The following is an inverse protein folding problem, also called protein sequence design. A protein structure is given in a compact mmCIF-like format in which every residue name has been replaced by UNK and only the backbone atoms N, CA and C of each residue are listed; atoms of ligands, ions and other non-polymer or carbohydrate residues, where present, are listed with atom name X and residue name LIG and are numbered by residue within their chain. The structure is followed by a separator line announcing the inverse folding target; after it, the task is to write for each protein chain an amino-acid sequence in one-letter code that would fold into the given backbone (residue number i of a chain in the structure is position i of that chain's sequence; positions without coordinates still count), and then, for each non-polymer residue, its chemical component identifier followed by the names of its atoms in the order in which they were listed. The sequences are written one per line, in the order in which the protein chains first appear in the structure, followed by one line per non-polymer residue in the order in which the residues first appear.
data_IF_737606064181
#
_entry.id   IF_737606064181
#
_cell.length_a   1.000
_cell.length_b   1.000
_cell.length_c   1.000
_cell.angle_alpha   90.00
_cell.angle_beta   90.00
_cell.angle_gamma   90.00
#
_symmetry.space_group_name_H-M   'P 1'
#
loop_
_entity.id
_entity.type
_entity.pdbx_description
1 polymer ?
#
# COMPACT_ATOMS: atom_id res chain seq x y z
N UNK A 1 -32.83 -48.26 21.79
CA UNK A 1 -31.59 -47.83 22.20
C UNK A 1 -30.96 -47.12 20.86
N UNK A 2 -30.99 -45.75 20.85
CA UNK A 2 -30.58 -44.94 19.42
C UNK A 2 -29.92 -44.19 20.10
N UNK A 3 -28.18 -44.76 19.36
CA UNK A 3 -27.55 -43.97 19.77
C UNK A 3 -26.77 -42.26 18.64
N UNK A 4 -27.61 -41.49 19.35
CA UNK A 4 -27.18 -39.87 19.48
C UNK A 4 -25.58 -39.56 19.02
N UNK A 5 -25.19 -39.99 17.69
CA UNK A 5 -23.70 -39.90 17.21
C UNK A 5 -23.80 -38.52 16.98
N UNK A 6 -23.47 -37.17 18.18
CA UNK A 6 -23.56 -35.55 17.65
C UNK A 6 -22.50 -35.81 16.82
N UNK A 7 -22.05 -35.10 15.63
CA UNK A 7 -20.68 -35.32 15.53
C UNK A 7 -20.13 -34.14 16.11
N UNK A 8 -19.07 -34.46 16.71
CA UNK A 8 -17.97 -33.50 17.14
C UNK A 8 -17.12 -32.61 15.91
N UNK A 9 -17.48 -31.51 15.56
CA UNK A 9 -17.02 -30.58 14.80
C UNK A 9 -16.08 -30.11 15.70
N UNK A 10 -15.15 -30.40 15.99
CA UNK A 10 -13.86 -29.68 16.54
C UNK A 10 -13.45 -28.74 15.75
N UNK A 11 -14.08 -27.58 15.64
CA UNK A 11 -13.43 -26.34 15.07
C UNK A 11 -11.99 -26.08 15.20
N UNK A 12 -11.38 -26.36 14.39
CA UNK A 12 -9.89 -26.21 14.24
C UNK A 12 -9.44 -24.68 14.45
N UNK A 13 -9.53 -24.11 15.95
CA UNK A 13 -9.33 -22.71 16.48
C UNK A 13 -7.89 -22.38 15.72
N UNK A 14 -7.83 -21.39 15.45
CA UNK A 14 -6.61 -20.45 15.09
C UNK A 14 -5.56 -20.56 15.87
N UNK A 15 -3.96 -20.32 16.35
CA UNK A 15 -3.22 -20.47 17.20
C UNK A 15 -2.92 -19.15 17.42
N UNK A 16 -4.03 -18.21 18.47
CA UNK A 16 -3.68 -17.09 18.83
C UNK A 16 -2.12 -16.50 19.19
N UNK A 17 -1.27 -16.10 18.21
CA UNK A 17 -0.04 -15.51 18.44
C UNK A 17 0.21 -14.17 17.86
N UNK A 18 -0.36 -13.18 17.47
CA UNK A 18 -0.19 -12.29 16.51
C UNK A 18 -0.36 -11.08 18.14
N UNK A 19 0.47 -10.02 18.64
CA UNK A 19 0.33 -9.04 18.85
C UNK A 19 0.43 -7.56 18.23
N UNK A 20 0.16 -6.39 18.65
CA UNK A 20 0.40 -5.26 18.19
C UNK A 20 1.33 -4.75 17.25
N UNK A 21 2.37 -5.15 17.79
CA UNK A 21 4.01 -4.52 16.37
C UNK A 21 3.93 -5.87 15.39
N UNK A 22 3.97 -6.73 15.45
CA UNK A 22 3.58 -7.48 14.43
C UNK A 22 2.67 -7.28 13.47
N UNK A 23 1.20 -7.07 13.71
CA UNK A 23 0.10 -6.62 13.17
C UNK A 23 0.05 -5.33 12.15
N UNK A 24 0.67 -4.02 13.34
CA UNK A 24 1.23 -3.38 12.84
C UNK A 24 2.26 -3.02 11.38
N UNK A 25 2.94 -4.24 11.51
CA UNK A 25 4.06 -4.18 10.38
C UNK A 25 3.64 -4.95 9.33
N UNK A 26 2.79 -5.53 9.67
CA UNK A 26 1.67 -6.34 8.62
C UNK A 26 0.55 -5.49 7.58
N UNK A 27 -0.20 -4.73 8.36
CA UNK A 27 -0.61 -3.72 8.07
C UNK A 27 0.18 -2.51 7.14
N UNK A 28 1.36 -2.49 7.73
CA UNK A 28 1.85 -1.52 6.99
C UNK A 28 2.76 -1.83 5.44
N UNK A 29 3.09 -3.51 5.79
CA UNK A 29 3.34 -4.16 4.39
C UNK A 29 2.33 -4.01 3.44
N UNK A 30 1.10 -4.19 3.96
CA UNK A 30 -0.69 -4.07 2.45
C UNK A 30 -0.59 -3.09 2.73
N UNK A 31 0.39 -1.47 2.80
CA UNK A 31 -0.48 -0.60 2.22
C UNK A 31 0.62 0.15 0.98
N UNK A 32 1.70 -1.09 0.79
CA UNK A 32 2.93 -1.25 -0.14
C UNK A 32 3.23 0.24 0.06
N UNK A 33 4.07 0.89 0.94
CA UNK A 33 4.65 1.74 1.20
C UNK A 33 5.15 2.37 0.03
N UNK A 34 6.06 2.11 -1.48
CA UNK A 34 6.66 2.22 -2.35
C UNK A 34 5.39 2.91 -3.47
N UNK A 35 3.84 2.82 -3.26
CA UNK A 35 2.85 3.53 -3.80
C UNK A 35 2.79 5.02 -3.70
N UNK A 36 4.31 5.50 -3.07
CA UNK A 36 4.15 6.95 -3.18
C UNK A 36 4.57 7.09 -4.39
N UNK A 37 5.68 6.86 -4.75
CA UNK A 37 6.14 6.76 -6.00
C UNK A 37 5.55 6.87 -7.65
N UNK A 38 4.71 5.82 -7.15
CA UNK A 38 4.09 5.67 -8.22
C UNK A 38 2.65 6.54 -8.43
N UNK A 39 2.09 7.37 -7.19
CA UNK A 39 1.26 7.88 -7.36
C UNK A 39 2.00 9.96 -7.68
N UNK A 40 2.87 10.00 -7.37
CA UNK A 40 3.61 11.43 -7.25
C UNK A 40 3.69 11.75 -8.05
N UNK A 41 3.84 11.12 -9.32
CA UNK A 41 4.07 12.57 -10.74
C UNK A 41 2.40 12.82 -10.91
N UNK A 42 1.54 11.93 -10.73
CA UNK A 42 -0.13 12.17 -11.24
C UNK A 42 -0.33 13.16 -10.21
N UNK A 43 -0.08 13.28 -9.40
CA UNK A 43 -0.80 14.18 -8.10
C UNK A 43 -0.03 15.75 -8.02
N UNK A 44 1.62 15.17 -8.45
CA UNK A 44 2.18 16.62 -8.26
C UNK A 44 1.51 17.73 -9.33
N UNK A 45 1.13 17.11 -11.00
CA UNK A 45 0.21 17.91 -11.67
C UNK A 45 -0.95 18.16 -11.46
N UNK A 46 -1.75 17.98 -10.70
CA UNK A 46 -3.03 17.85 -10.74
C UNK A 46 -2.81 19.39 -9.50
N UNK A 47 -2.08 18.81 -8.51
CA UNK A 47 -2.15 19.80 -7.34
C UNK A 47 -1.27 20.59 -7.63
N UNK A 48 -0.59 21.23 -8.88
CA UNK A 48 0.58 22.18 -8.70
C UNK A 48 1.99 22.15 -7.87
N UNK A 49 2.36 20.96 -7.81
CA UNK A 49 3.03 20.82 -6.63
C UNK A 49 2.92 20.67 -5.18
N UNK A 50 1.43 20.22 -4.32
CA UNK A 50 0.94 20.22 -3.14
C UNK A 50 0.91 18.80 -2.80
N UNK A 51 1.73 17.99 -3.08
CA UNK A 51 1.31 16.28 -3.05
C UNK A 51 1.28 16.28 -1.34
N UNK A 52 2.25 16.69 -0.27
CA UNK A 52 2.01 16.32 0.75
C UNK A 52 0.54 17.19 1.48
N UNK A 53 -0.19 17.87 1.47
CA UNK A 53 -1.53 18.60 1.64
C UNK A 53 -2.33 17.64 0.99
N UNK A 54 -2.37 16.67 -0.01
CA UNK A 54 -3.20 16.48 -0.56
C UNK A 54 -3.31 15.25 0.26
N UNK A 55 -1.99 14.40 0.70
CA UNK A 55 -1.44 13.87 1.53
C UNK A 55 -2.36 13.41 2.85
N UNK A 56 -2.47 14.81 3.27
CA UNK A 56 -2.64 14.84 4.77
C UNK A 56 -4.42 14.87 4.73
N UNK A 57 -4.80 15.54 3.71
CA UNK A 57 -6.25 15.17 3.46
C UNK A 57 -6.71 13.89 3.27
N UNK A 58 -6.01 13.30 2.33
CA UNK A 58 -6.17 11.44 2.73
C UNK A 58 -5.99 10.94 3.71
N UNK A 59 -5.39 11.42 4.68
CA UNK A 59 -4.82 10.89 5.62
C UNK A 59 -6.04 11.20 6.95
N UNK A 60 -6.63 12.43 7.02
CA UNK A 60 -7.82 12.83 7.58
C UNK A 60 -8.55 11.94 7.46
N UNK A 61 -8.97 11.96 6.21
CA UNK A 61 -10.21 10.92 6.05
C UNK A 61 -10.70 9.41 6.01
N UNK A 62 -9.26 8.71 5.72
CA UNK A 62 -8.55 7.74 6.68
C UNK A 62 -8.49 7.72 7.78
N UNK A 63 -8.50 8.17 8.56
CA UNK A 63 -8.28 8.32 9.90
C UNK A 63 -9.39 8.20 10.40
N UNK A 64 -10.81 9.14 10.02
CA UNK A 64 -12.25 8.42 10.25
C UNK A 64 -12.80 7.11 10.10
N UNK A 65 -11.93 7.12 8.76
CA UNK A 65 -12.35 5.19 8.56
C UNK A 65 -11.80 4.18 9.14
N UNK A 66 -10.55 4.47 9.77
CA UNK A 66 -9.92 3.57 10.91
C UNK A 66 -10.64 3.95 12.25
N UNK A 67 -11.16 4.96 12.61
CA UNK A 67 -12.11 4.91 13.57
C UNK A 67 -13.26 4.12 13.86
N UNK A 68 -13.63 4.09 12.57
CA UNK A 68 -14.84 3.48 12.39
C UNK A 68 -14.76 1.81 12.46
N UNK A 69 -13.68 1.30 11.32
CA UNK A 69 -13.09 -0.02 11.88
C UNK A 69 -12.92 -0.61 12.99
N UNK A 70 -12.26 0.36 13.81
CA UNK A 70 -11.84 -0.41 14.71
C UNK A 70 -13.35 -0.22 15.86
N UNK A 71 -14.22 0.39 15.66
CA UNK A 71 -15.29 0.53 16.42
C UNK A 71 -16.38 -0.67 16.32
N UNK A 72 -15.90 -0.95 14.97
CA UNK A 72 -16.77 -2.27 14.05
C UNK A 72 -16.32 -3.51 14.32
N UNK A 73 -14.43 -3.28 14.36
CA UNK A 73 -13.63 -4.80 15.30
C UNK A 73 -14.31 -5.34 16.18
N UNK A 74 -14.39 -4.32 16.91
CA UNK A 74 -15.22 -4.23 18.65
C UNK A 74 -16.32 -5.29 18.88
N UNK A 75 -17.43 -4.79 18.28
CA UNK A 75 -18.30 -5.23 17.87
C UNK A 75 -18.25 -6.85 17.28
N UNK A 76 -17.86 -7.03 16.13
CA UNK A 76 -17.62 -8.36 15.07
C UNK A 76 -16.16 -8.71 15.00
N UNK A 77 -15.63 -9.40 15.96
CA UNK A 77 -14.26 -9.54 16.22
C UNK A 77 -14.29 -10.71 15.11
N UNK A 78 -14.64 -10.74 13.97
CA UNK A 78 -14.56 -12.09 13.03
C UNK A 78 -13.77 -11.81 11.81
N UNK A 79 -13.04 -12.74 11.08
CA UNK A 79 -12.51 -12.19 9.87
C UNK A 79 -14.02 -12.18 8.82
N UNK A 80 -13.31 -11.47 7.69
CA UNK A 80 -14.37 -10.84 6.59
C UNK A 80 -14.85 -9.63 6.64
N UNK A 81 -14.00 -8.49 7.23
CA UNK A 81 -13.64 -7.34 7.04
C UNK A 81 -14.54 -6.29 6.63
N UNK A 82 -14.64 -5.59 5.86
CA UNK A 82 -16.01 -4.95 5.47
C UNK A 82 -17.37 -5.55 4.76
N UNK A 83 -17.07 -6.74 4.46
CA UNK A 83 -18.37 -7.74 3.93
C UNK A 83 -18.90 -8.25 5.52
N UNK A 84 -18.60 -8.51 6.48
CA UNK A 84 -19.25 -8.71 8.00
C UNK A 84 -19.53 -7.43 8.19
N UNK A 85 -19.29 -6.74 8.37
CA UNK A 85 -19.54 -5.41 9.23
C UNK A 85 -20.70 -4.50 8.24
N UNK A 86 -20.56 -4.78 7.32
CA UNK A 86 -22.01 -3.96 6.08
C UNK A 86 -23.43 -5.26 6.13
N UNK A 87 -23.08 -6.50 6.71
CA UNK A 87 -24.08 -7.40 6.55
C UNK A 87 -24.42 -7.66 7.52
N UNK A 88 -23.94 -7.38 8.73
CA UNK A 88 -24.79 -7.38 10.52
C UNK A 88 -25.02 -6.27 10.47
N UNK A 89 -24.33 -4.76 9.81
CA UNK A 89 -25.15 -3.90 10.28
C UNK A 89 -26.11 -2.76 9.61
N UNK A 90 -26.08 -3.39 8.23
CA UNK A 90 -26.87 -2.86 7.79
C UNK A 90 -27.53 -3.72 6.82
N UNK A 91 -27.61 -4.48 6.23
CA UNK A 91 -28.66 -5.57 5.56
C UNK A 91 -27.57 -7.00 5.20
N UNK A 92 -28.07 -7.98 4.73
CA UNK A 92 -27.69 -9.04 3.45
C UNK A 92 -27.00 -8.36 2.58
N UNK A 93 -28.07 -7.77 1.97
CA UNK A 93 -28.17 -7.34 0.69
C UNK A 93 -27.13 -6.29 0.19
N UNK A 94 -26.34 -5.19 1.26
CA UNK A 94 -25.67 -4.71 1.30
C UNK A 94 -23.79 -5.30 1.38
N UNK A 95 -24.60 -6.33 2.28
CA UNK A 95 -23.01 -7.28 2.54
C UNK A 95 -23.25 -7.83 1.19
N UNK A 96 -23.98 -8.56 0.46
CA UNK A 96 -23.23 -9.36 -0.30
C UNK A 96 -23.02 -8.36 -1.52
N UNK A 97 -23.18 -6.94 -1.70
CA UNK A 97 -22.70 -6.50 -2.89
C UNK A 97 -21.37 -5.88 -2.33
N UNK A 98 -21.03 -5.38 -0.79
CA UNK A 98 -19.62 -4.66 -0.32
C UNK A 98 -18.84 -6.37 -0.38
N UNK A 99 -18.97 -7.58 -0.44
CA UNK A 99 -18.50 -8.71 -0.70
C UNK A 99 -17.96 -9.07 -2.12
N UNK A 100 -19.18 -8.87 -3.13
CA UNK A 100 -18.67 -8.83 -4.05
C UNK A 100 -17.75 -7.66 -4.85
N UNK A 101 -17.68 -6.28 -4.45
CA UNK A 101 -16.51 -5.52 -4.45
C UNK A 101 -15.54 -5.76 -4.01
N UNK A 102 -15.46 -6.38 -2.81
CA UNK A 102 -14.40 -7.24 -1.94
C UNK A 102 -13.28 -8.14 -3.23
N UNK A 103 -14.54 -8.91 -3.46
CA UNK A 103 -13.95 -10.22 -4.64
C UNK A 103 -13.26 -9.51 -5.79
N UNK A 104 -14.18 -8.62 -6.67
CA UNK A 104 -13.44 -7.70 -7.56
C UNK A 104 -12.21 -6.96 -7.38
N UNK A 105 -11.93 -6.48 -6.15
CA UNK A 105 -10.76 -6.09 -5.95
C UNK A 105 -9.53 -6.65 -5.96
N UNK A 106 -10.12 -8.08 -4.87
CA UNK A 106 -8.74 -9.17 -4.98
C UNK A 106 -8.41 -9.89 -6.65
N UNK A 107 -9.48 -9.50 -7.32
CA UNK A 107 -9.49 -10.01 -8.51
C UNK A 107 -8.36 -9.17 -10.07
N UNK A 108 -8.72 -8.06 -9.55
CA UNK A 108 -7.78 -6.83 -10.24
C UNK A 108 -6.70 -5.99 -9.51
N UNK A 109 -6.42 -5.98 -8.70
CA UNK A 109 -5.27 -5.74 -7.65
C UNK A 109 -4.28 -6.81 -8.53
N UNK A 110 -4.32 -7.93 -8.75
CA UNK A 110 -2.77 -8.11 -9.60
C UNK A 110 -2.73 -7.98 -11.12
N UNK A 111 -3.63 -7.70 -11.77
CA UNK A 111 -4.15 -7.48 -12.80
C UNK A 111 -3.26 -6.01 -13.19
N UNK A 112 -3.47 -4.84 -12.23
CA UNK A 112 -3.07 -3.71 -12.09
C UNK A 112 -1.33 -4.00 -11.60
N UNK A 113 -1.15 -4.33 -10.65
CA UNK A 113 0.34 -5.13 -10.47
C UNK A 113 1.23 -5.73 -11.53
N UNK A 114 0.84 -6.15 -12.08
CA UNK A 114 1.40 -6.90 -13.43
C UNK A 114 1.12 -5.34 -14.27
N UNK A 115 0.47 -4.56 -14.86
CA UNK A 115 0.36 -3.74 -15.90
C UNK A 115 1.42 -2.39 -15.13
N UNK A 116 1.60 -2.14 -13.99
CA UNK A 116 2.63 -1.39 -13.64
C UNK A 116 3.95 -1.77 -13.67
N UNK A 117 4.34 -3.53 -13.51
CA UNK A 117 5.33 -3.84 -13.22
C UNK A 117 6.07 -4.06 -14.93
N UNK A 118 5.03 -3.92 -15.69
CA UNK A 118 5.19 -3.49 -17.34
C UNK A 118 5.45 -2.44 -17.35
N UNK A 119 4.80 -1.38 -17.40
CA UNK A 119 5.52 -0.02 -17.29
C UNK A 119 6.63 0.02 -16.74
N UNK A 120 7.35 -0.52 -15.60
CA UNK A 120 8.61 -0.19 -15.44
C UNK A 120 9.97 -0.81 -16.09
N UNK A 121 8.93 -2.47 -16.85
CA UNK A 121 10.13 -3.02 -17.31
C UNK A 121 10.40 -2.58 -18.83
N UNK A 122 9.08 -1.85 -19.27
CA UNK A 122 9.32 -1.04 -20.73
C UNK A 122 10.54 -0.15 -20.76
N UNK A 123 10.16 0.70 -19.92
CA UNK A 123 11.42 1.92 -19.21
C UNK A 123 12.48 1.36 -18.89
N UNK A 124 12.71 0.49 -18.46
CA UNK A 124 13.99 -0.34 -17.99
C UNK A 124 15.01 -0.79 -19.14
N UNK A 125 14.23 -1.72 -19.87
CA UNK A 125 14.20 -2.65 -21.11
C UNK A 125 13.66 -2.29 -22.04
N UNK A 126 13.68 -1.53 -22.75
CA UNK A 126 13.16 -0.96 -23.99
C UNK A 126 13.33 -2.25 -25.51
N UNK A 127 14.27 -2.99 -25.11
CA UNK A 127 14.54 -3.37 -26.28
C UNK A 127 13.68 -5.41 -26.40
N UNK A 128 13.36 -5.30 -25.28
CA UNK A 128 12.40 -6.58 -25.04
C UNK A 128 11.09 -6.47 -25.28
N UNK A 129 10.62 -7.21 -25.82
CA UNK A 129 8.85 -6.82 -26.06
C UNK A 129 8.25 -7.24 -24.69
N UNK A 130 7.53 -5.85 -24.07
CA UNK A 130 6.91 -6.43 -22.99
C UNK A 130 6.07 -7.22 -22.02
N UNK A 131 5.36 -8.13 -23.46
CA UNK A 131 4.51 -9.72 -23.14
C UNK A 131 5.36 -10.14 -22.75
N UNK A 132 6.33 -10.49 -22.94
CA UNK A 132 7.83 -11.73 -22.41
C UNK A 132 7.50 -11.35 -21.00
N UNK A 133 8.38 -10.23 -20.71
CA UNK A 133 8.05 -9.99 -19.19
C UNK A 133 6.35 -10.35 -18.42
N UNK A 134 5.69 -10.10 -18.66
CA UNK A 134 4.57 -10.65 -18.24
C UNK A 134 4.34 -11.78 -18.01
N UNK A 135 4.52 -12.49 -19.04
CA UNK A 135 4.37 -13.82 -19.21
C UNK A 135 5.20 -14.74 -18.42
N UNK A 136 6.70 -14.36 -18.06
CA UNK A 136 7.63 -14.48 -17.21
C UNK A 136 7.39 -14.03 -15.72
N UNK A 137 6.37 -12.83 -15.14
CA UNK A 137 6.00 -12.70 -14.16
C UNK A 137 4.95 -13.36 -13.75
N UNK A 138 3.99 -13.69 -14.47
CA UNK A 138 2.92 -14.67 -14.34
C UNK A 138 3.16 -15.66 -13.82
N UNK A 139 4.10 -16.77 -14.76
CA UNK A 139 5.06 -17.75 -14.25
C UNK A 139 5.35 -17.35 -13.11
N UNK A 140 6.67 -17.25 -13.04
CA UNK A 140 6.94 -17.18 -11.51
C UNK A 140 6.37 -16.92 -10.21
N UNK A 141 5.07 -15.85 -10.82
CA UNK A 141 4.39 -15.67 -9.77
C UNK A 141 3.33 -17.15 -9.50
N UNK A 142 3.02 -17.56 -10.15
CA UNK A 142 2.33 -18.91 -10.12
C UNK A 142 3.17 -19.84 -9.33
N UNK A 143 3.86 -20.42 -9.87
CA UNK A 143 5.35 -21.27 -9.36
C UNK A 143 5.49 -20.89 -7.94
N UNK A 144 5.73 -19.70 -8.02
CA UNK A 144 6.21 -19.49 -5.89
C UNK A 144 4.96 -19.54 -4.98
N UNK A 145 3.60 -19.03 -5.95
CA UNK A 145 2.07 -19.44 -4.80
C UNK A 145 2.01 -21.25 -4.72
N UNK A 146 2.26 -21.81 -5.83
CA UNK A 146 2.64 -23.21 -5.66
C UNK A 146 3.28 -23.69 -4.17
N UNK A 147 4.28 -23.32 -3.68
CA UNK A 147 5.07 -23.23 -2.49
C UNK A 147 4.36 -23.64 -1.32
N UNK A 148 5.13 -23.61 -0.37
CA UNK A 148 4.39 -23.86 0.85
C UNK A 148 4.22 -21.88 1.74
N UNK A 149 3.19 -21.84 2.34
CA UNK A 149 2.80 -20.87 3.14
C UNK A 149 3.87 -20.02 3.90
N UNK A 150 4.58 -21.09 4.88
CA UNK A 150 4.93 -20.38 5.65
C UNK A 150 6.73 -19.81 4.78
N UNK A 151 7.13 -20.28 3.69
CA UNK A 151 8.59 -20.02 2.82
C UNK A 151 8.14 -18.42 2.07
N UNK A 152 6.29 -18.21 1.89
CA UNK A 152 5.75 -16.92 1.74
C UNK A 152 5.97 -15.70 2.73
N UNK A 153 5.63 -16.04 4.16
CA UNK A 153 5.10 -15.41 4.46
C UNK A 153 6.69 -14.62 5.17
N UNK A 154 7.71 -15.41 6.17
CA UNK A 154 8.54 -14.85 5.75
C UNK A 154 9.58 -14.27 4.82
N UNK A 155 9.65 -14.59 3.20
CA UNK A 155 9.65 -13.76 2.35
C UNK A 155 9.60 -12.14 1.96
N UNK A 156 7.43 -12.66 2.42
CA UNK A 156 7.17 -11.22 2.44
C UNK A 156 7.87 -10.19 3.28
N UNK A 157 8.13 -10.37 4.75
CA UNK A 157 8.56 -10.00 5.93
C UNK A 157 9.74 -9.20 4.86
N UNK A 158 10.43 -9.95 4.78
CA UNK A 158 12.14 -9.71 4.21
C UNK A 158 11.97 -8.62 3.12
N UNK A 159 10.74 -8.58 2.22
CA UNK A 159 10.40 -7.85 0.72
C UNK A 159 10.15 -6.48 1.55
N UNK A 160 9.41 -6.31 2.78
CA UNK A 160 8.75 -5.06 3.30
C UNK A 160 10.37 -4.34 3.93
N UNK A 161 10.77 -4.88 4.65
CA UNK A 161 11.82 -4.70 5.44
C UNK A 161 12.81 -3.80 4.17
N UNK A 162 12.78 -4.53 2.83
CA UNK A 162 13.93 -4.21 1.93
C UNK A 162 13.05 -3.09 1.09
N UNK A 163 11.87 -2.92 1.35
CA UNK A 163 11.11 -1.78 0.95
C UNK A 163 11.40 -0.43 1.48
N UNK A 164 11.17 -0.68 3.19
CA UNK A 164 11.31 0.41 3.73
C UNK A 164 12.84 0.86 3.64
N UNK A 165 14.06 -0.02 3.48
CA UNK A 165 15.11 0.59 3.93
C UNK A 165 15.69 1.35 2.01
N UNK A 166 14.99 1.27 1.43
CA UNK A 166 14.86 1.58 -0.32
C UNK A 166 14.07 2.66 -0.08
N UNK A 167 12.94 3.21 0.53
CA UNK A 167 12.23 4.43 0.47
C UNK A 167 13.80 5.52 1.58
N UNK A 168 14.19 4.69 2.24
CA UNK A 168 14.77 5.28 3.11
C UNK A 168 16.19 6.15 2.43
N UNK A 169 16.56 4.60 1.72
CA UNK A 169 18.00 5.29 0.78
C UNK A 169 17.23 6.59 -0.45
N UNK A 170 16.21 6.34 -1.01
CA UNK A 170 15.90 7.45 -1.79
C UNK A 170 15.83 8.57 -0.76
N UNK A 171 15.13 8.40 -0.07
CA UNK A 171 15.10 10.03 0.78
C UNK A 171 16.20 10.73 1.23
N UNK A 172 17.12 9.46 1.43
CA UNK A 172 18.62 10.25 1.93
C UNK A 172 19.17 10.72 0.69
N UNK A 173 19.05 10.15 -0.39
CA UNK A 173 19.68 10.88 -1.57
C UNK A 173 19.39 12.32 -2.06
N UNK A 174 17.34 11.97 -1.95
CA UNK A 174 16.62 13.15 -2.61
C UNK A 174 17.15 14.67 -1.39
N UNK A 175 17.09 14.22 -0.07
CA UNK A 175 18.00 15.07 0.72
C UNK A 175 19.40 16.23 0.71
N UNK A 176 20.02 14.74 0.17
CA UNK A 176 21.23 15.26 -0.05
C UNK A 176 21.55 16.02 -1.20
N UNK A 177 20.55 15.49 -2.24
CA UNK A 177 20.66 16.72 -3.41
C UNK A 177 19.67 17.75 -3.38
N UNK A 178 19.01 17.99 -2.57
CA UNK A 178 18.31 19.46 -2.03
C UNK A 178 19.52 20.23 -1.33
N UNK A 179 20.16 19.50 -0.69
CA UNK A 179 20.65 20.01 0.00
C UNK A 179 22.43 20.84 -0.51
N UNK A 180 22.49 20.24 -1.52
CA UNK A 180 23.98 20.45 -2.31
C UNK A 180 23.43 21.88 -3.61
N UNK A 181 21.84 22.06 -3.71
CA UNK A 181 21.52 22.93 -4.58
C UNK A 181 20.27 22.83 -5.41
N UNK A 182 19.78 21.10 -5.44
CA UNK A 182 19.11 21.00 -6.65
C UNK A 182 17.42 20.83 -6.05
N UNK A 183 16.62 21.40 -7.36
CA UNK A 183 15.23 21.23 -6.70
C UNK A 183 15.48 22.49 -6.59
N UNK A 184 14.45 22.78 -5.01
CA UNK A 184 14.12 23.51 -4.17
C UNK A 184 15.40 24.62 -3.40
N UNK A 185 16.46 23.67 -3.51
CA UNK A 185 17.68 24.29 -2.59
C UNK A 185 17.96 24.58 -1.45
N UNK A 186 16.59 24.16 -0.86
CA UNK A 186 16.05 24.39 0.56
C UNK A 186 15.72 23.29 1.30
N UNK A 187 15.77 22.64 2.46
CA UNK A 187 15.36 21.87 3.22
C UNK A 187 14.14 21.92 4.32
N UNK A 188 13.74 23.40 3.62
CA UNK A 188 12.71 24.01 4.78
C UNK A 188 12.00 24.93 3.73
N UNK A 189 10.84 24.64 3.32
CA UNK A 189 10.10 24.99 2.18
C UNK A 189 8.49 24.87 2.71
N UNK A 190 7.22 26.09 3.16
CA UNK A 190 6.08 25.64 2.84
C UNK A 190 5.49 25.49 1.78
N UNK A 191 6.32 26.13 0.60
CA UNK A 191 5.53 25.33 -1.02
C UNK A 191 5.18 24.12 -0.99
N UNK A 192 5.79 23.30 -1.01
CA UNK A 192 5.62 21.82 -1.09
C UNK A 192 3.98 21.55 -0.09
N UNK A 193 3.59 22.25 0.92
CA UNK A 193 2.06 22.27 1.76
C UNK A 193 1.23 23.52 1.11
N UNK A 194 2.00 24.97 1.18
CA UNK A 194 0.90 26.04 0.77
C UNK A 194 1.75 27.11 -0.13
N UNK A 195 1.36 27.11 -0.85
CA UNK A 195 1.60 28.46 -1.89
C UNK A 195 0.80 29.54 -2.29
N UNK A 196 1.29 30.61 -3.04
CA UNK A 196 0.36 32.07 -3.23
C UNK A 196 -1.12 31.30 -4.51
N UNK A 197 -0.58 30.60 -5.02
CA UNK A 197 -1.35 30.16 -6.20
C UNK A 197 -2.13 28.14 -6.23
N UNK A 198 -2.01 27.79 -4.85
CA UNK A 198 -2.88 27.06 -3.98
C UNK A 198 -4.38 26.99 -4.08
N UNK A 199 -4.83 26.28 -4.91
CA UNK A 199 -6.26 25.58 -5.08
C UNK A 199 -6.60 24.17 -4.11
N UNK A 200 -7.55 25.02 -3.14
CA UNK A 200 -7.81 23.33 -2.27
C UNK A 200 -8.92 22.19 -3.06
N UNK A 201 -9.47 22.34 -4.19
CA UNK A 201 -10.49 22.05 -5.17
C UNK A 201 -9.20 20.58 -5.79
N UNK A 202 -8.02 20.94 -6.34
CA UNK A 202 -6.97 20.25 -7.04
C UNK A 202 -6.75 19.45 -5.69
N UNK A 203 -6.44 20.02 -4.45
CA UNK A 203 -5.63 19.02 -3.83
C UNK A 203 -6.77 18.19 -2.83
N UNK A 204 -8.00 18.25 -2.78
CA UNK A 204 -8.84 17.58 -2.40
C UNK A 204 -8.64 16.17 -3.75
N UNK A 205 -9.14 16.42 -5.15
CA UNK A 205 -9.00 15.54 -6.09
C UNK A 205 -7.49 14.71 -6.33
N UNK A 206 -6.66 15.50 -5.75
CA UNK A 206 -5.39 14.49 -5.29
C UNK A 206 -5.99 13.69 -4.47
N UNK A 207 -6.23 14.12 -3.22
CA UNK A 207 -6.17 13.37 -1.92
C UNK A 207 -7.23 12.11 -2.43
N UNK A 208 -8.47 12.13 -3.15
CA UNK A 208 -9.02 10.81 -3.96
C UNK A 208 -8.40 10.06 -4.25
N UNK A 209 -7.23 10.53 -5.32
CA UNK A 209 -5.86 9.23 -5.80
C UNK A 209 -5.36 8.78 -4.59
N UNK A 210 -4.86 10.01 -3.87
CA UNK A 210 -3.77 9.18 -2.61
C UNK A 210 -4.45 8.15 -1.67
N UNK A 211 -5.84 8.44 -1.83
CA UNK A 211 -6.47 7.03 -0.88
C UNK A 211 -6.07 5.89 -1.83
N UNK A 212 -5.47 5.61 -2.33
CA UNK A 212 -4.90 4.45 -3.35
C UNK A 212 -3.94 3.67 -2.23
N UNK A 213 -3.14 4.82 -1.93
CA UNK A 213 -2.04 4.27 -1.30
C UNK A 213 -1.98 4.45 -0.01
N UNK A 214 -3.33 4.05 0.77
CA UNK A 214 -3.86 3.73 2.11
C UNK A 214 -4.35 2.18 1.93
N UNK A 215 -5.03 1.91 1.04
CA UNK A 215 -5.67 0.54 0.30
C UNK A 215 -4.42 -0.44 0.81
N UNK A 216 -5.48 -1.75 2.14
CA UNK A 216 -4.94 -2.96 2.37
C UNK A 216 -4.81 -2.45 4.00
N UNK A 217 -4.91 -0.93 4.44
CA UNK A 217 -5.14 -0.66 6.13
C UNK A 217 -6.44 -1.87 6.80
N UNK A 218 -7.47 -2.13 6.28
CA UNK A 218 -8.47 -2.30 6.68
C UNK A 218 -7.90 -4.09 6.43
N UNK A 219 -7.62 -4.90 5.89
CA UNK A 219 -7.54 -6.16 5.98
C UNK A 219 -6.50 -6.60 6.93
N UNK A 220 -5.67 -5.81 7.87
CA UNK A 220 -5.43 -6.21 9.17
C UNK A 220 -6.78 -6.70 9.91
N UNK A 221 -8.01 -6.43 10.05
CA UNK A 221 -9.10 -6.50 10.49
C UNK A 221 -9.21 -8.14 10.21
N UNK A 222 -9.38 -8.83 9.06
CA UNK A 222 -8.74 -9.84 8.72
C UNK A 222 -7.68 -11.18 9.82
N UNK A 223 -7.36 -10.32 10.26
CA UNK A 223 -6.03 -10.87 11.15
C UNK A 223 -6.65 -10.78 13.03
N UNK A 224 -8.25 -10.81 12.87
CA UNK A 224 -8.45 -10.70 14.15
C UNK A 224 -8.34 -12.30 14.84
N UNK A 225 -8.50 -13.37 14.46
CA UNK A 225 -8.64 -14.55 14.43
C UNK A 225 -7.77 -15.08 15.33
N UNK A 226 -6.72 -14.37 14.50
CA UNK A 226 -4.81 -15.28 14.91
C UNK A 226 -4.24 -14.06 16.40
N UNK A 227 -5.11 -13.06 16.47
CA UNK A 227 -4.51 -12.10 17.58
C UNK A 227 -4.51 -12.43 18.99
N UNK A 228 -4.14 -11.86 19.79
CA UNK A 228 -4.39 -11.79 21.40
C UNK A 228 -5.18 -10.34 21.38
N UNK A 229 -6.12 -11.23 22.09
CA UNK A 229 -7.15 -9.46 22.96
C UNK A 229 -7.37 -8.83 21.87
N UNK A 230 -7.71 -8.94 20.27
CA UNK A 230 -8.16 -9.00 19.31
C UNK A 230 -9.00 -7.20 19.46
N UNK A 231 -10.10 -7.51 20.31
CA UNK A 231 -11.12 -6.47 20.37
C UNK A 231 -10.13 -5.21 20.89
N UNK A 232 -8.99 -5.19 21.20
CA UNK A 232 -8.28 -4.16 21.96
C UNK A 232 -7.17 -3.65 20.92
N UNK A 233 -6.69 -4.72 20.49
CA UNK A 233 -5.26 -4.69 19.16
C UNK A 233 -5.44 -4.59 18.13
N UNK A 234 -6.62 -5.08 16.96
CA UNK A 234 -6.83 -4.59 15.56
C UNK A 234 -7.35 -3.80 15.85
N UNK A 235 -8.00 -2.92 16.35
CA UNK A 235 -8.18 -1.21 16.65
C UNK A 235 -7.37 -0.40 16.30
N UNK A 236 -6.51 -0.56 17.07
CA UNK A 236 -5.37 0.25 17.63
C UNK A 236 -4.44 -0.10 16.30
N UNK A 237 -4.15 -1.25 16.01
CA UNK A 237 -3.55 -1.71 14.78
C UNK A 237 -3.68 -1.14 13.60
N UNK A 238 -4.88 -1.06 13.27
CA UNK A 238 -5.51 -0.40 12.27
C UNK A 238 -5.38 1.21 12.17
N UNK A 239 -5.64 1.75 13.34
CA UNK A 239 -5.40 3.49 13.58
C UNK A 239 -3.44 3.56 13.54
N UNK A 240 -2.59 2.78 14.01
CA UNK A 240 -1.72 3.35 13.88
C UNK A 240 -0.67 2.98 12.63
N UNK A 241 -1.30 1.76 11.57
CA UNK A 241 -0.76 1.69 10.43
C UNK A 241 -1.35 2.73 9.82
N UNK A 242 -2.57 3.27 9.41
CA UNK A 242 -3.25 4.84 8.50
C UNK A 242 -2.33 5.92 9.34
N UNK A 243 -1.43 6.24 10.48
CA UNK A 243 -1.63 6.86 11.08
C UNK A 243 0.24 7.09 10.62
N UNK A 244 1.00 5.98 10.92
CA UNK A 244 2.45 6.09 10.70
C UNK A 244 2.65 5.58 9.21
N UNK A 245 1.79 5.11 8.41
CA UNK A 245 1.94 5.28 7.00
C UNK A 245 1.65 6.28 6.07
N UNK A 246 0.70 7.31 6.71
CA UNK A 246 0.20 8.48 6.27
C UNK A 246 0.93 9.36 6.77
N UNK A 247 1.74 9.26 7.73
CA UNK A 247 3.06 10.39 8.21
C UNK A 247 4.11 9.71 7.52
N UNK A 248 4.59 8.64 7.09
CA UNK A 248 5.33 7.89 6.11
C UNK A 248 5.29 9.03 4.90
N UNK A 249 4.04 8.53 4.13
CA UNK A 249 3.86 9.64 2.66
C UNK A 249 3.75 10.90 2.74
N UNK A 250 3.34 11.77 3.87
CA UNK A 250 3.66 13.34 3.86
C UNK A 250 5.07 13.58 3.93
N UNK A 251 6.12 12.67 4.71
CA UNK A 251 7.48 13.10 5.15
C UNK A 251 8.20 12.99 3.52
N UNK A 252 7.80 11.33 2.92
CA UNK A 252 8.66 11.46 1.86
C UNK A 252 8.19 12.49 0.78
N UNK A 253 6.86 12.67 0.68
CA UNK A 253 6.17 13.52 -0.67
C UNK A 253 6.66 15.17 -0.44
N UNK A 254 6.99 15.13 0.88
CA UNK A 254 7.39 16.64 0.98
C UNK A 254 8.92 16.73 0.46
N UNK A 255 10.21 15.86 0.71
CA UNK A 255 11.24 15.59 0.39
C UNK A 255 11.66 15.95 -1.34
N UNK A 256 10.27 14.49 -1.94
CA UNK A 256 10.18 14.23 -3.22
C UNK A 256 10.30 16.11 -4.12
N UNK A 257 8.89 16.71 -3.36
CA UNK A 257 8.42 17.88 -3.98
C UNK A 257 9.61 19.03 -3.94
N UNK A 258 10.29 18.70 -2.79
CA UNK A 258 11.44 19.94 -2.84
C UNK A 258 12.87 19.81 -3.99
N UNK A 259 12.50 18.39 -4.03
CA UNK A 259 13.54 18.04 -5.23
C UNK A 259 12.73 18.07 -5.96
N UNK A 260 11.97 17.85 -7.13
CA UNK A 260 10.77 17.89 -8.11
C UNK A 260 9.85 19.13 -7.68
N UNK A 261 10.31 20.51 -7.70
CA UNK A 261 9.21 21.28 -7.60
C UNK A 261 8.25 21.68 -8.80
N UNK A 262 8.85 20.94 -10.23
CA UNK A 262 7.90 21.23 -11.12
C UNK A 262 8.30 19.89 -11.87
N UNK A 263 7.03 19.66 -12.14
CA UNK A 263 6.26 17.87 -12.89
C UNK A 263 7.10 18.44 -14.36
N UNK A 264 7.88 19.16 -14.89
CA UNK A 264 7.81 19.52 -15.79
C UNK A 264 9.24 18.56 -15.87
N UNK A 265 9.68 18.32 -15.25
CA UNK A 265 10.62 17.27 -15.23
C UNK A 265 10.63 15.75 -15.81
N UNK A 266 9.17 15.09 -15.55
CA UNK A 266 8.91 13.86 -15.75
C UNK A 266 8.30 14.11 -17.05
N UNK A 267 8.84 13.21 -17.95
CA UNK A 267 8.81 12.75 -19.37
C UNK A 267 6.95 12.39 -19.62
N UNK A 268 6.92 11.08 -18.32
CA UNK A 268 5.92 10.41 -18.14
C UNK A 268 5.22 10.42 -16.63
N UNK A 269 4.53 11.40 -16.16
CA UNK A 269 3.86 11.54 -15.16
C UNK A 269 3.20 10.58 -14.59
N UNK A 270 2.61 9.54 -15.04
CA UNK A 270 2.08 8.41 -15.00
C UNK A 270 2.50 7.30 -14.57
N UNK A 271 4.16 7.71 -14.89
CA UNK A 271 5.39 6.62 -14.72
C UNK A 271 6.12 7.10 -13.89
N UNK A 272 6.23 8.27 -12.81
CA UNK A 272 6.84 8.65 -12.29
C UNK A 272 7.43 7.73 -11.56
N UNK A 273 7.92 6.93 -10.95
CA UNK A 273 8.67 6.21 -9.99
C UNK A 273 9.72 5.61 -10.93
N UNK A 274 9.92 5.21 -12.20
CA UNK A 274 11.24 4.86 -12.79
C UNK A 274 11.86 6.40 -12.96
N UNK A 275 11.46 7.31 -13.12
CA UNK A 275 12.00 8.87 -13.78
C UNK A 275 12.63 9.27 -11.88
N UNK A 276 12.20 8.98 -11.41
CA UNK A 276 12.66 9.38 -9.93
C UNK A 276 13.69 8.57 -9.81
N UNK A 277 13.93 7.20 -9.91
CA UNK A 277 14.81 6.60 -9.45
C UNK A 277 15.88 6.83 -10.24
N UNK A 278 15.59 6.99 -12.20
CA UNK A 278 16.89 7.73 -12.77
C UNK A 278 17.45 8.82 -12.21
N UNK A 279 16.45 9.64 -11.94
CA UNK A 279 16.84 11.21 -11.24
C UNK A 279 18.02 10.74 -10.43
N UNK A 280 17.95 10.14 -9.25
CA UNK A 280 17.98 10.59 -7.70
C UNK A 280 19.30 9.62 -7.47
N UNK A 281 19.71 8.01 -8.26
CA UNK A 281 20.13 7.05 -8.08
C UNK A 281 21.17 6.81 -9.28
N UNK A 282 20.54 7.15 -10.44
CA UNK A 282 21.46 6.78 -12.34
C UNK A 282 20.83 5.06 -12.12
N UNK A 283 21.32 4.83 -13.73
CA UNK A 283 20.47 3.55 -13.83
C UNK A 283 20.68 2.05 -13.54
N UNK A 284 21.74 2.23 -12.54
CA UNK A 284 22.49 1.03 -12.17
C UNK A 284 21.75 0.88 -10.65
N UNK A 285 20.55 1.52 -9.76
CA UNK A 285 19.67 1.53 -8.67
C UNK A 285 18.90 1.69 -9.35
N UNK A 286 18.13 1.88 -10.25
CA UNK A 286 16.85 1.75 -11.21
C UNK A 286 16.33 0.29 -11.19
N UNK A 287 17.57 -0.33 -11.78
CA UNK A 287 17.09 -1.47 -11.90
C UNK A 287 16.98 -2.12 -10.69
N UNK A 288 17.70 -1.94 -9.61
CA UNK A 288 17.38 -2.85 -8.77
C UNK A 288 16.37 -2.69 -7.89
N UNK A 289 15.89 -1.00 -7.52
CA UNK A 289 14.60 -0.90 -7.03
C UNK A 289 13.30 -0.93 -7.88
N UNK A 290 13.88 -0.97 -9.39
CA UNK A 290 12.04 -1.96 -10.02
C UNK A 290 12.32 -3.84 -10.29
N UNK A 291 13.29 -3.99 -9.82
CA UNK A 291 12.98 -5.66 -9.85
C UNK A 291 12.38 -6.03 -8.36
N UNK A 292 12.93 -4.57 -7.03
CA UNK A 292 12.42 -4.89 -6.04
C UNK A 292 10.94 -4.70 -5.77
N UNK A 293 10.19 -3.20 -6.38
CA UNK A 293 8.93 -2.81 -6.56
C UNK A 293 8.07 -3.91 -7.05
N UNK A 294 8.25 -4.72 -7.92
CA UNK A 294 7.57 -5.69 -8.58
C UNK A 294 7.55 -6.80 -7.58
N UNK A 295 8.85 -7.09 -7.70
CA UNK A 295 8.34 -8.30 -6.17
C UNK A 295 7.71 -8.15 -5.13
N UNK A 296 7.68 -6.93 -4.79
CA UNK A 296 6.38 -6.01 -3.50
C UNK A 296 5.02 -6.39 -3.90
N UNK A 297 4.84 -6.06 -5.09
CA UNK A 297 3.65 -5.77 -5.71
C UNK A 297 2.83 -7.51 -5.68
N UNK A 298 3.89 -8.55 -5.72
CA UNK A 298 3.36 -9.58 -5.67
C UNK A 298 3.08 -10.22 -4.34
N UNK A 299 3.75 -10.27 -3.49
CA UNK A 299 3.78 -10.35 -1.58
C UNK A 299 2.09 -9.97 -1.13
N UNK A 300 1.78 -8.54 -1.76
CA UNK A 300 0.55 -7.91 -1.24
C UNK A 300 -0.51 -9.22 -1.48
N UNK A 301 -0.85 -9.74 -2.52
CA UNK A 301 -1.94 -10.76 -3.45
C UNK A 301 -1.88 -11.83 -2.33
N UNK A 302 -1.15 -12.30 -1.49
CA UNK A 302 -0.90 -13.62 -0.93
C UNK A 302 -1.19 -13.28 0.62
N UNK A 303 -1.06 -12.15 0.68
CA UNK A 303 -1.93 -11.92 2.37
C UNK A 303 -3.01 -11.82 2.54
N UNK A 304 -3.82 -11.45 1.50
CA UNK A 304 -5.48 -11.45 1.19
C UNK A 304 -5.61 -12.94 1.03
N UNK A 305 -4.99 -13.82 0.55
CA UNK A 305 -5.64 -15.14 0.06
C UNK A 305 -5.57 -16.12 1.10
N UNK A 306 -4.83 -16.20 2.08
CA UNK A 306 -4.27 -16.75 3.72
C UNK A 306 -5.23 -16.00 4.71
N UNK A 307 -5.69 -15.07 4.37
CA UNK A 307 -7.09 -15.00 5.50
C UNK A 307 -8.84 -15.06 5.19
N UNK A 308 -8.59 -15.57 4.04
CA UNK A 308 -9.84 -16.54 3.54
C UNK A 308 -9.96 -17.79 3.66
#
# INVERSE_FOLDING_TARGET
MSHNVTPNTSRVELRKTLTLVPVVMMGLAYMQPMTLFDTFGIVSGLTDGHVPTAYAFALIAILFTALSYGKLVRRYPSAGSAYTYAQKSISPTVGFMVGWSSLLDYLFAPMINILLAKIYFEALVPSIPSWMFVVALVAFMTAFNLRSLKSVANFNTVIVVLQIVLIAVILGMVVYGVFEGEGAGTLASTRPFWSGDAHVIPMITGATILCFSFTGFDGISNLSEETKDAERVIPRAIFLTALIGGMIFIFATYFLQLYFPDISRFKDPDASQPEIMLYVAGKAFQVGALIFSTTVSYTHLRAHETSA
#
